data_IF_778619213135
#
_entry.id   IF_778619213135
#
_cell.length_a   1.000
_cell.length_b   1.000
_cell.length_c   1.000
_cell.angle_alpha   90.00
_cell.angle_beta   90.00
_cell.angle_gamma   90.00
#
_symmetry.space_group_name_H-M   'P 1'
#
loop_
_entity.id
_entity.type
_entity.pdbx_description
1 polymer ?
2 non-polymer ?
3 non-polymer ?
4 non-polymer ?
5 non-polymer ?
6 water ?
#
# COMPACT_ATOMS: atom_id res chain seq x y z
N UNK A 11 2.75 -1.85 -18.66
CA UNK A 11 3.43 -1.74 -17.34
C UNK A 11 2.95 -0.56 -16.48
N UNK A 12 1.92 0.21 -16.87
CA UNK A 12 1.47 1.32 -15.99
C UNK A 12 0.86 0.71 -14.71
N UNK A 13 0.04 -0.35 -14.84
CA UNK A 13 -0.70 -0.97 -13.72
C UNK A 13 -0.40 -2.48 -13.72
N UNK A 14 -0.06 -3.05 -12.57
CA UNK A 14 0.10 -4.52 -12.47
C UNK A 14 -0.35 -4.98 -11.09
N UNK A 15 -0.92 -6.18 -11.07
CA UNK A 15 -1.56 -6.74 -9.87
C UNK A 15 -0.95 -8.09 -9.62
N UNK A 16 -0.64 -8.39 -8.36
CA UNK A 16 -0.17 -9.75 -7.96
C UNK A 16 -0.93 -10.17 -6.73
N UNK A 17 -0.86 -11.46 -6.44
CA UNK A 17 -1.42 -12.08 -5.20
C UNK A 17 -0.29 -12.68 -4.39
N UNK A 18 -0.40 -12.57 -3.08
CA UNK A 18 0.50 -13.28 -2.14
C UNK A 18 -0.35 -14.14 -1.25
N UNK A 19 -0.14 -15.45 -1.30
CA UNK A 19 -0.82 -16.44 -0.43
C UNK A 19 0.12 -16.65 0.76
N UNK A 20 -0.35 -16.46 1.96
CA UNK A 20 0.48 -16.77 3.13
C UNK A 20 0.25 -18.23 3.56
N UNK A 21 1.15 -18.73 4.41
CA UNK A 21 0.92 -19.98 5.11
C UNK A 21 -0.18 -19.77 6.16
N UNK A 22 -0.75 -20.87 6.65
CA UNK A 22 -1.78 -20.87 7.71
C UNK A 22 -1.15 -20.29 8.97
N UNK A 23 -1.97 -19.65 9.80
CA UNK A 23 -1.51 -19.09 11.10
C UNK A 23 -1.94 -20.01 12.26
N UNK A 24 -1.63 -19.64 13.51
CA UNK A 24 -1.98 -20.44 14.71
C UNK A 24 -3.49 -20.64 14.84
N UNK A 25 -4.22 -19.53 14.66
CA UNK A 25 -5.70 -19.51 14.74
C UNK A 25 -6.29 -20.56 13.79
N UNK A 26 -5.85 -20.58 12.53
CA UNK A 26 -6.40 -21.43 11.44
C UNK A 26 -6.10 -22.91 11.70
N UNK A 27 -4.95 -23.22 12.29
CA UNK A 27 -4.50 -24.60 12.65
C UNK A 27 -5.31 -25.13 13.84
N UNK A 28 -5.75 -24.28 14.77
CA UNK A 28 -6.58 -24.70 15.94
C UNK A 28 -7.99 -25.11 15.47
N UNK A 29 -8.40 -24.74 14.24
CA UNK A 29 -9.75 -25.01 13.68
C UNK A 29 -9.88 -26.48 13.24
N UNK A 33 -11.26 -25.72 9.41
CA UNK A 33 -10.78 -24.94 8.24
C UNK A 33 -10.76 -25.84 7.00
N UNK A 34 -11.36 -25.37 5.89
CA UNK A 34 -11.21 -25.97 4.55
C UNK A 34 -10.27 -25.10 3.71
N UNK A 35 -9.31 -25.71 3.01
CA UNK A 35 -8.50 -25.03 1.95
C UNK A 35 -9.40 -24.86 0.73
N UNK A 36 -9.75 -23.62 0.38
CA UNK A 36 -10.66 -23.31 -0.74
C UNK A 36 -9.84 -23.07 -2.01
N UNK A 37 -8.57 -22.67 -1.88
CA UNK A 37 -7.76 -22.09 -3.00
C UNK A 37 -6.41 -22.80 -3.10
N UNK A 38 -6.00 -23.10 -4.33
CA UNK A 38 -4.64 -23.56 -4.65
C UNK A 38 -4.06 -22.68 -5.76
N UNK A 39 -2.76 -22.73 -5.99
CA UNK A 39 -2.10 -21.75 -6.87
C UNK A 39 -0.99 -22.37 -7.70
N UNK A 40 -0.67 -21.73 -8.82
CA UNK A 40 0.68 -21.80 -9.41
C UNK A 40 1.19 -20.37 -9.54
N UNK A 41 2.22 -20.11 -10.36
CA UNK A 41 2.87 -18.78 -10.34
C UNK A 41 1.96 -17.72 -10.98
N UNK A 42 0.82 -18.11 -11.56
CA UNK A 42 0.00 -17.15 -12.33
C UNK A 42 -1.49 -17.33 -12.04
N UNK A 43 -1.93 -18.47 -11.56
CA UNK A 43 -3.38 -18.79 -11.46
C UNK A 43 -3.68 -19.20 -10.02
N UNK A 44 -4.76 -18.68 -9.47
CA UNK A 44 -5.30 -19.12 -8.16
C UNK A 44 -6.69 -19.68 -8.49
N UNK A 45 -6.93 -20.92 -8.09
CA UNK A 45 -8.17 -21.63 -8.50
C UNK A 45 -8.82 -22.24 -7.28
N UNK A 46 -10.15 -22.30 -7.34
CA UNK A 46 -11.00 -22.93 -6.30
C UNK A 46 -10.74 -24.45 -6.28
N UNK A 47 -10.64 -25.04 -5.10
CA UNK A 47 -10.20 -26.46 -4.96
C UNK A 47 -11.28 -27.38 -5.53
N UNK A 48 -12.53 -27.26 -5.11
CA UNK A 48 -13.51 -28.28 -5.61
C UNK A 48 -14.62 -27.48 -6.30
N UNK A 49 -14.25 -26.71 -7.31
CA UNK A 49 -15.15 -25.79 -8.03
C UNK A 49 -14.51 -25.25 -9.28
N UNK A 50 -15.18 -24.32 -9.95
CA UNK A 50 -14.83 -23.86 -11.30
C UNK A 50 -14.19 -22.46 -11.29
N UNK A 51 -14.22 -21.74 -10.16
CA UNK A 51 -13.71 -20.35 -10.13
C UNK A 51 -12.19 -20.39 -10.29
N UNK A 52 -11.66 -19.48 -11.09
CA UNK A 52 -10.19 -19.22 -11.13
C UNK A 52 -9.90 -17.80 -11.57
N UNK A 53 -8.70 -17.33 -11.22
CA UNK A 53 -8.25 -15.97 -11.51
C UNK A 53 -6.79 -16.03 -11.94
N UNK A 54 -6.46 -15.26 -12.97
CA UNK A 54 -5.08 -15.21 -13.50
C UNK A 54 -4.51 -13.84 -13.14
N UNK A 55 -3.25 -13.83 -12.79
CA UNK A 55 -2.51 -12.61 -12.44
C UNK A 55 -1.14 -12.68 -13.09
N UNK A 56 -0.49 -11.53 -13.18
CA UNK A 56 0.91 -11.46 -13.67
C UNK A 56 1.83 -12.22 -12.72
N UNK A 57 1.51 -12.31 -11.43
CA UNK A 57 2.32 -13.14 -10.49
C UNK A 57 1.45 -13.53 -9.31
N UNK A 58 1.55 -14.79 -8.91
CA UNK A 58 0.99 -15.25 -7.63
C UNK A 58 2.17 -15.81 -6.83
N UNK A 59 2.38 -15.29 -5.64
CA UNK A 59 3.42 -15.75 -4.69
C UNK A 59 2.80 -16.78 -3.76
N UNK A 60 3.47 -17.92 -3.56
CA UNK A 60 3.01 -18.97 -2.60
C UNK A 60 3.60 -18.78 -1.20
N UNK A 61 3.12 -19.60 -0.28
CA UNK A 61 3.41 -19.48 1.16
C UNK A 61 4.88 -19.60 1.50
N UNK A 62 5.70 -20.28 0.68
CA UNK A 62 7.17 -20.41 0.98
C UNK A 62 8.04 -19.36 0.26
N UNK A 63 7.43 -18.51 -0.56
CA UNK A 63 8.16 -17.39 -1.22
C UNK A 63 8.21 -16.22 -0.21
N UNK A 64 9.31 -15.50 -0.20
CA UNK A 64 9.62 -14.55 0.86
C UNK A 64 9.31 -13.12 0.37
N UNK A 65 9.39 -12.17 1.27
CA UNK A 65 9.20 -10.75 0.92
C UNK A 65 10.38 -10.26 0.06
N UNK A 66 11.55 -10.92 0.09
CA UNK A 66 12.63 -10.60 -0.89
C UNK A 66 12.12 -10.89 -2.32
N UNK A 67 11.47 -12.04 -2.54
CA UNK A 67 10.91 -12.37 -3.87
C UNK A 67 9.86 -11.31 -4.28
N UNK A 68 8.93 -11.01 -3.37
CA UNK A 68 7.88 -9.98 -3.62
C UNK A 68 8.61 -8.69 -3.92
N UNK A 69 9.57 -8.27 -3.09
CA UNK A 69 10.23 -6.95 -3.30
C UNK A 69 10.90 -6.91 -4.70
N UNK A 70 11.71 -7.91 -5.02
CA UNK A 70 12.59 -7.86 -6.22
C UNK A 70 11.73 -7.93 -7.49
N UNK A 71 10.63 -8.67 -7.47
CA UNK A 71 9.83 -8.87 -8.70
C UNK A 71 8.86 -7.70 -8.86
N UNK A 72 8.23 -7.23 -7.76
CA UNK A 72 7.10 -6.24 -7.88
C UNK A 72 7.59 -4.81 -7.62
N UNK A 73 8.37 -4.58 -6.56
CA UNK A 73 8.67 -3.22 -6.07
C UNK A 73 9.95 -2.69 -6.70
N UNK A 74 10.99 -3.51 -6.83
CA UNK A 74 12.32 -3.01 -7.28
C UNK A 74 12.17 -2.25 -8.60
N UNK A 75 11.35 -2.73 -9.58
CA UNK A 75 11.17 -1.98 -10.83
C UNK A 75 10.47 -0.63 -10.67
N UNK A 76 9.62 -0.52 -9.64
CA UNK A 76 8.92 0.74 -9.33
C UNK A 76 9.93 1.70 -8.72
N UNK A 77 10.85 1.22 -7.89
CA UNK A 77 11.96 2.07 -7.36
C UNK A 77 12.83 2.55 -8.52
N UNK A 78 13.14 1.65 -9.46
CA UNK A 78 13.91 2.01 -10.68
C UNK A 78 13.18 3.16 -11.40
N UNK A 79 11.89 3.01 -11.70
CA UNK A 79 11.05 4.02 -12.37
C UNK A 79 11.00 5.34 -11.57
N UNK A 80 10.99 5.27 -10.23
CA UNK A 80 10.99 6.49 -9.38
C UNK A 80 12.31 7.23 -9.59
N UNK A 81 13.41 6.50 -9.66
CA UNK A 81 14.75 7.12 -9.93
C UNK A 81 14.76 7.75 -11.34
N UNK A 82 13.99 7.23 -12.28
CA UNK A 82 13.88 7.78 -13.66
C UNK A 82 12.83 8.91 -13.72
N UNK A 83 12.14 9.25 -12.63
CA UNK A 83 11.24 10.42 -12.58
C UNK A 83 9.78 10.08 -12.75
N UNK A 84 9.39 8.81 -12.69
CA UNK A 84 7.96 8.42 -12.71
C UNK A 84 7.44 8.32 -11.27
N UNK A 85 6.24 8.82 -11.05
CA UNK A 85 5.45 8.54 -9.83
C UNK A 85 5.22 7.02 -9.78
N UNK A 86 5.36 6.46 -8.58
CA UNK A 86 5.09 5.03 -8.36
C UNK A 86 4.33 4.83 -7.08
N UNK A 87 3.35 3.92 -7.10
CA UNK A 87 2.54 3.63 -5.91
C UNK A 87 2.42 2.10 -5.81
N UNK A 88 2.62 1.56 -4.60
CA UNK A 88 2.42 0.13 -4.31
C UNK A 88 1.45 0.05 -3.14
N UNK A 89 0.35 -0.69 -3.32
CA UNK A 89 -0.71 -0.89 -2.30
C UNK A 89 -0.66 -2.34 -1.88
N UNK A 90 -0.83 -2.63 -0.60
CA UNK A 90 -1.17 -3.99 -0.12
C UNK A 90 -2.63 -3.97 0.32
N UNK A 91 -3.41 -4.94 -0.18
CA UNK A 91 -4.86 -5.02 -0.05
C UNK A 91 -5.23 -6.44 0.33
N UNK A 92 -6.14 -6.60 1.27
CA UNK A 92 -6.62 -7.93 1.66
C UNK A 92 -7.26 -7.94 3.03
N UNK A 93 -7.95 -9.04 3.32
CA UNK A 93 -8.66 -9.26 4.60
C UNK A 93 -7.72 -9.00 5.79
N UNK A 94 -8.29 -8.68 6.96
CA UNK A 94 -7.50 -8.65 8.21
C UNK A 94 -6.72 -9.98 8.34
N UNK A 95 -5.46 -9.85 8.74
CA UNK A 95 -4.51 -10.94 9.09
C UNK A 95 -4.05 -11.69 7.83
N UNK A 96 -4.29 -11.14 6.65
CA UNK A 96 -3.92 -11.79 5.38
C UNK A 96 -2.43 -11.58 5.06
N UNK A 97 -1.77 -10.53 5.60
CA UNK A 97 -0.31 -10.34 5.40
C UNK A 97 0.12 -8.98 4.86
N UNK A 98 -0.76 -7.99 4.83
CA UNK A 98 -0.40 -6.65 4.28
C UNK A 98 0.78 -6.02 5.05
N UNK A 99 0.71 -5.96 6.37
CA UNK A 99 1.76 -5.29 7.19
C UNK A 99 3.03 -6.15 7.16
N UNK A 100 2.88 -7.45 7.29
CA UNK A 100 3.98 -8.43 7.13
C UNK A 100 4.73 -8.09 5.83
N UNK A 101 3.99 -7.94 4.74
CA UNK A 101 4.58 -7.68 3.40
C UNK A 101 5.16 -6.25 3.30
N UNK A 102 4.45 -5.23 3.78
CA UNK A 102 4.86 -3.83 3.56
C UNK A 102 5.88 -3.38 4.61
N UNK A 103 5.80 -3.81 5.85
CA UNK A 103 6.72 -3.30 6.92
C UNK A 103 7.62 -4.45 7.41
N UNK A 104 7.07 -5.63 7.62
CA UNK A 104 7.75 -6.77 8.23
C UNK A 104 8.38 -6.40 9.56
N UNK A 105 9.58 -6.91 9.80
CA UNK A 105 10.32 -6.75 11.07
C UNK A 105 11.81 -6.85 10.79
N UNK A 106 12.63 -6.59 11.79
CA UNK A 106 14.10 -6.77 11.65
C UNK A 106 14.40 -8.21 11.25
N UNK A 107 13.58 -9.15 11.67
CA UNK A 107 13.83 -10.60 11.37
C UNK A 107 13.64 -10.82 9.87
N UNK A 108 12.71 -10.11 9.22
CA UNK A 108 12.43 -10.31 7.78
C UNK A 108 11.76 -9.05 7.24
N UNK A 109 12.54 -8.21 6.59
CA UNK A 109 12.12 -6.82 6.25
C UNK A 109 10.94 -6.85 5.28
N UNK A 110 10.08 -5.85 5.40
CA UNK A 110 8.98 -5.61 4.44
C UNK A 110 9.45 -4.79 3.24
N UNK A 111 8.51 -4.54 2.34
CA UNK A 111 8.73 -3.71 1.11
C UNK A 111 9.26 -2.31 1.47
N UNK A 112 8.74 -1.69 2.52
CA UNK A 112 9.06 -0.27 2.83
C UNK A 112 10.54 -0.18 3.20
N UNK A 113 11.04 -0.88 4.23
CA UNK A 113 12.47 -0.82 4.54
C UNK A 113 13.37 -1.33 3.42
N UNK A 114 12.94 -2.34 2.66
CA UNK A 114 13.75 -2.85 1.51
C UNK A 114 13.87 -1.74 0.46
N UNK A 115 12.82 -0.95 0.24
CA UNK A 115 12.83 0.13 -0.79
C UNK A 115 13.84 1.19 -0.34
N UNK A 116 13.88 1.45 0.96
CA UNK A 116 14.84 2.47 1.49
C UNK A 116 16.26 2.02 1.18
N UNK A 117 16.64 0.79 1.56
CA UNK A 117 17.99 0.26 1.27
C UNK A 117 18.24 0.28 -0.24
N UNK A 118 17.26 -0.16 -1.01
CA UNK A 118 17.38 -0.29 -2.47
C UNK A 118 17.63 1.08 -3.10
N UNK A 119 16.91 2.10 -2.67
CA UNK A 119 17.05 3.50 -3.21
C UNK A 119 18.48 4.02 -2.94
N UNK A 120 18.95 3.94 -1.69
CA UNK A 120 20.28 4.45 -1.28
C UNK A 120 21.38 3.69 -2.03
N UNK A 121 21.23 2.39 -2.27
CA UNK A 121 22.22 1.61 -3.07
C UNK A 121 22.17 2.08 -4.54
N UNK A 122 20.97 2.15 -5.13
CA UNK A 122 20.85 2.41 -6.58
C UNK A 122 21.29 3.82 -6.96
N UNK A 123 21.12 4.81 -6.09
CA UNK A 123 21.46 6.20 -6.51
C UNK A 123 22.99 6.35 -6.67
N UNK A 124 23.78 5.45 -6.08
CA UNK A 124 25.26 5.40 -6.31
C UNK A 124 25.61 5.02 -7.75
N UNK A 125 24.70 4.40 -8.51
CA UNK A 125 24.96 4.07 -9.94
C UNK A 125 24.89 5.33 -10.82
N UNK A 126 24.55 6.50 -10.26
CA UNK A 126 24.35 7.79 -10.99
C UNK A 126 25.17 8.91 -10.34
N UNK A 127 26.52 8.77 -10.27
CA UNK A 127 27.37 9.76 -9.58
C UNK A 127 27.37 11.14 -10.26
N UNK A 128 26.96 11.16 -11.53
CA UNK A 128 26.81 12.36 -12.39
C UNK A 128 25.48 13.04 -12.10
N UNK A 129 24.78 12.61 -11.04
CA UNK A 129 23.44 13.17 -10.67
C UNK A 129 23.44 13.47 -9.17
N UNK A 130 22.86 14.60 -8.82
CA UNK A 130 22.65 15.05 -7.42
C UNK A 130 21.23 14.65 -7.03
N UNK A 131 21.07 13.95 -5.91
CA UNK A 131 19.76 13.47 -5.44
C UNK A 131 19.39 14.23 -4.17
N UNK A 132 18.12 14.60 -4.06
CA UNK A 132 17.55 15.06 -2.78
C UNK A 132 16.35 14.16 -2.47
N UNK A 133 16.39 13.49 -1.32
CA UNK A 133 15.29 12.58 -0.90
C UNK A 133 14.60 13.14 0.34
N UNK A 134 13.28 13.11 0.36
CA UNK A 134 12.54 13.50 1.57
C UNK A 134 11.37 12.54 1.79
N UNK A 135 11.11 12.26 3.06
CA UNK A 135 10.05 11.28 3.43
C UNK A 135 8.91 11.98 4.14
N UNK A 136 7.72 11.40 4.01
CA UNK A 136 6.54 11.78 4.79
C UNK A 136 5.89 10.49 5.24
N UNK A 137 5.03 10.57 6.25
CA UNK A 137 4.36 9.35 6.74
C UNK A 137 3.04 9.77 7.33
N UNK A 138 1.94 9.33 6.73
CA UNK A 138 0.60 9.76 7.19
C UNK A 138 -0.30 8.56 7.41
N UNK A 139 -1.31 8.79 8.24
CA UNK A 139 -2.32 7.78 8.53
C UNK A 139 -3.68 8.39 8.26
N UNK A 140 -4.61 7.54 7.82
CA UNK A 140 -6.04 7.88 7.69
C UNK A 140 -6.80 7.00 8.69
N UNK A 141 -7.24 7.58 9.78
CA UNK A 141 -7.89 6.85 10.89
C UNK A 141 -9.22 7.53 11.14
N UNK A 142 -10.30 6.76 10.95
CA UNK A 142 -11.70 7.18 11.14
C UNK A 142 -11.87 8.49 10.35
N UNK A 143 -11.52 8.43 9.05
CA UNK A 143 -11.60 9.48 8.00
C UNK A 143 -10.93 10.80 8.44
N UNK A 144 -9.91 10.72 9.27
CA UNK A 144 -9.03 11.86 9.67
C UNK A 144 -7.62 11.58 9.15
N UNK A 145 -6.96 12.59 8.59
CA UNK A 145 -5.55 12.45 8.14
C UNK A 145 -4.64 13.12 9.15
N UNK A 146 -3.59 12.40 9.57
CA UNK A 146 -2.60 12.92 10.51
C UNK A 146 -1.19 12.58 10.04
N UNK A 147 -0.28 13.39 10.48
CA UNK A 147 1.16 13.33 10.18
C UNK A 147 1.80 12.42 11.24
N UNK A 148 2.36 11.28 10.85
CA UNK A 148 2.96 10.36 11.86
C UNK A 148 4.36 10.84 12.27
N UNK A 149 4.98 11.80 11.55
CA UNK A 149 6.40 12.14 11.78
C UNK A 149 6.54 13.31 12.76
N UNK A 150 5.56 14.21 12.85
CA UNK A 150 5.79 15.57 13.40
C UNK A 150 5.81 15.51 14.94
N UNK A 151 5.50 14.37 15.54
CA UNK A 151 5.45 14.22 17.01
C UNK A 151 4.13 14.73 17.55
N UNK A 152 3.67 14.12 18.65
CA UNK A 152 2.25 14.12 19.10
C UNK A 152 1.72 15.54 19.33
N UNK A 153 2.53 16.45 19.88
CA UNK A 153 2.03 17.79 20.30
C UNK A 153 1.64 18.61 19.05
N UNK A 154 2.21 18.32 17.86
CA UNK A 154 1.94 19.04 16.57
C UNK A 154 0.89 18.29 15.72
N UNK A 155 0.49 17.10 16.12
CA UNK A 155 -0.55 16.32 15.40
C UNK A 155 -1.89 17.02 15.48
N UNK A 156 -2.62 17.01 14.37
CA UNK A 156 -3.96 17.62 14.20
C UNK A 156 -4.54 17.08 12.89
N UNK A 157 -5.88 17.12 12.70
CA UNK A 157 -6.50 16.69 11.44
C UNK A 157 -5.93 17.59 10.33
N UNK A 158 -5.48 16.99 9.23
CA UNK A 158 -4.90 17.71 8.08
C UNK A 158 -5.93 17.76 6.97
N UNK A 159 -5.78 18.76 6.09
CA UNK A 159 -6.76 19.10 5.03
C UNK A 159 -6.19 18.65 3.69
N UNK A 160 -7.00 18.03 2.84
CA UNK A 160 -6.60 17.73 1.44
C UNK A 160 -6.92 18.98 0.62
N UNK A 161 -5.95 19.48 -0.13
CA UNK A 161 -6.18 20.62 -1.05
C UNK A 161 -5.82 20.20 -2.48
N UNK A 162 -6.31 20.98 -3.43
CA UNK A 162 -6.04 20.79 -4.86
C UNK A 162 -5.29 22.02 -5.36
N UNK A 163 -4.11 21.83 -5.94
CA UNK A 163 -3.19 22.95 -6.24
C UNK A 163 -3.55 23.55 -7.60
N UNK A 164 -2.69 24.43 -8.09
CA UNK A 164 -2.92 25.20 -9.36
C UNK A 164 -3.02 24.23 -10.55
N UNK A 165 -2.38 23.05 -10.49
CA UNK A 165 -2.40 22.06 -11.61
C UNK A 165 -3.43 20.96 -11.37
N UNK A 166 -4.32 21.13 -10.37
CA UNK A 166 -5.36 20.19 -9.95
C UNK A 166 -4.76 18.93 -9.29
N UNK A 167 -3.47 18.92 -8.95
CA UNK A 167 -2.83 17.86 -8.10
C UNK A 167 -3.37 17.97 -6.66
N UNK A 168 -3.77 16.86 -6.03
CA UNK A 168 -4.19 16.83 -4.60
C UNK A 168 -2.96 16.65 -3.70
N UNK A 169 -2.97 17.32 -2.56
CA UNK A 169 -1.85 17.25 -1.58
C UNK A 169 -2.44 17.37 -0.18
N UNK A 170 -1.72 16.86 0.84
CA UNK A 170 -2.12 17.05 2.27
C UNK A 170 -1.41 18.29 2.78
N UNK A 171 -2.17 19.36 3.09
CA UNK A 171 -1.63 20.65 3.59
C UNK A 171 -0.89 20.41 4.92
N UNK A 172 0.31 20.96 5.03
CA UNK A 172 1.15 21.00 6.26
C UNK A 172 1.63 19.60 6.67
N UNK A 173 1.58 18.60 5.80
CA UNK A 173 2.25 17.30 6.02
C UNK A 173 3.75 17.54 5.94
N UNK A 174 4.49 17.20 6.99
CA UNK A 174 5.95 17.40 7.02
C UNK A 174 6.65 16.48 6.01
N UNK A 175 7.76 16.98 5.49
CA UNK A 175 8.60 16.29 4.51
C UNK A 175 10.00 16.38 5.07
N UNK A 176 10.58 15.26 5.48
CA UNK A 176 11.88 15.25 6.17
C UNK A 176 12.97 14.83 5.17
N UNK A 177 13.96 15.71 4.97
CA UNK A 177 15.14 15.36 4.15
C UNK A 177 15.95 14.24 4.81
N UNK A 178 16.37 13.27 4.03
CA UNK A 178 17.14 12.11 4.57
C UNK A 178 18.36 11.91 3.70
N UNK A 179 19.51 11.66 4.31
CA UNK A 179 20.82 11.52 3.62
C UNK A 179 21.36 10.09 3.75
N UNK A 180 20.75 9.24 4.56
CA UNK A 180 21.17 7.83 4.73
C UNK A 180 19.92 6.96 4.88
N UNK A 181 20.06 5.67 4.59
CA UNK A 181 19.02 4.67 4.90
C UNK A 181 18.67 4.73 6.39
N UNK A 182 19.69 4.84 7.25
CA UNK A 182 19.48 4.84 8.72
C UNK A 182 18.53 5.99 9.11
N UNK A 183 18.68 7.17 8.50
CA UNK A 183 17.87 8.35 8.90
C UNK A 183 16.40 8.07 8.50
N UNK A 184 16.20 7.53 7.28
CA UNK A 184 14.85 7.22 6.78
C UNK A 184 14.19 6.19 7.71
N UNK A 185 14.90 5.12 8.07
CA UNK A 185 14.37 4.04 8.96
C UNK A 185 14.04 4.60 10.34
N UNK A 186 14.83 5.54 10.87
CA UNK A 186 14.47 6.16 12.17
C UNK A 186 13.17 6.94 12.07
N UNK A 187 12.91 7.62 10.95
CA UNK A 187 11.61 8.32 10.77
C UNK A 187 10.47 7.30 10.75
N UNK A 188 10.64 6.20 10.04
CA UNK A 188 9.58 5.14 9.99
C UNK A 188 9.31 4.66 11.42
N UNK A 189 10.36 4.44 12.22
CA UNK A 189 10.21 3.95 13.61
C UNK A 189 9.41 4.97 14.41
N UNK A 190 9.76 6.24 14.27
CA UNK A 190 9.07 7.31 15.00
C UNK A 190 7.60 7.30 14.61
N UNK A 191 7.30 7.19 13.32
CA UNK A 191 5.90 7.20 12.86
C UNK A 191 5.12 6.00 13.35
N UNK A 192 5.76 4.83 13.38
CA UNK A 192 5.13 3.56 13.82
C UNK A 192 4.65 3.69 15.27
N UNK A 193 5.32 4.50 16.10
CA UNK A 193 4.96 4.69 17.52
C UNK A 193 3.58 5.32 17.64
N UNK A 194 3.18 6.18 16.71
CA UNK A 194 1.91 6.92 16.73
C UNK A 194 0.82 6.23 15.89
N UNK A 195 1.21 5.27 15.06
CA UNK A 195 0.25 4.53 14.19
C UNK A 195 -0.78 3.78 15.05
N UNK A 196 -2.02 3.75 14.60
CA UNK A 196 -3.14 3.08 15.30
C UNK A 196 -3.08 1.58 14.99
N UNK A 197 -2.82 0.79 16.03
CA UNK A 197 -2.96 -0.68 15.98
C UNK A 197 -3.97 -1.12 17.02
N UNK A 198 -4.54 -2.32 16.87
CA UNK A 198 -5.47 -2.83 17.87
C UNK A 198 -5.53 -4.34 17.86
N UNK A 199 -5.86 -4.91 19.00
CA UNK A 199 -5.98 -6.37 19.16
C UNK A 199 -7.41 -6.82 18.83
N UNK A 200 -7.56 -7.80 17.94
CA UNK A 200 -8.82 -8.54 17.68
C UNK A 200 -8.51 -10.02 17.69
N UNK A 201 -9.55 -10.86 17.64
CA UNK A 201 -9.32 -12.32 17.61
C UNK A 201 -8.65 -12.70 16.28
N UNK A 202 -8.74 -11.85 15.25
CA UNK A 202 -8.19 -12.17 13.91
C UNK A 202 -6.72 -11.73 13.83
N UNK A 203 -6.35 -10.66 14.54
CA UNK A 203 -4.97 -10.11 14.49
C UNK A 203 -4.65 -9.44 15.82
N UNK A 204 -3.64 -9.92 16.53
CA UNK A 204 -3.28 -9.27 17.80
C UNK A 204 -2.67 -7.88 17.55
N UNK A 205 -2.30 -7.54 16.32
CA UNK A 205 -1.78 -6.21 15.95
C UNK A 205 -2.33 -5.81 14.57
N UNK A 206 -3.65 -5.67 14.55
CA UNK A 206 -4.44 -5.21 13.40
C UNK A 206 -4.08 -3.73 13.18
N UNK A 207 -3.82 -3.37 11.93
CA UNK A 207 -3.73 -1.96 11.46
C UNK A 207 -5.11 -1.32 11.43
N UNK A 208 -5.40 -0.35 12.32
CA UNK A 208 -6.76 0.20 12.45
C UNK A 208 -6.93 1.43 11.56
N UNK A 209 -5.96 1.70 10.70
CA UNK A 209 -5.93 2.88 9.81
C UNK A 209 -5.27 2.45 8.51
N UNK A 210 -5.44 3.26 7.48
CA UNK A 210 -4.61 3.21 6.24
C UNK A 210 -3.37 4.03 6.49
N UNK A 211 -2.21 3.53 6.06
CA UNK A 211 -0.95 4.29 6.20
C UNK A 211 -0.30 4.47 4.85
N UNK A 212 0.28 5.65 4.66
CA UNK A 212 0.99 5.98 3.40
C UNK A 212 2.37 6.49 3.77
N UNK A 213 3.38 5.72 3.42
CA UNK A 213 4.80 6.13 3.49
C UNK A 213 5.18 6.70 2.13
N UNK A 214 5.65 7.95 2.10
CA UNK A 214 6.02 8.58 0.82
C UNK A 214 7.50 8.95 0.81
N UNK A 215 8.19 8.65 -0.29
CA UNK A 215 9.47 9.34 -0.59
C UNK A 215 9.26 10.23 -1.81
N UNK A 216 9.70 11.49 -1.72
CA UNK A 216 9.83 12.37 -2.91
C UNK A 216 11.29 12.33 -3.31
N UNK A 217 11.55 11.84 -4.51
CA UNK A 217 12.91 11.72 -5.08
C UNK A 217 13.09 12.84 -6.09
N UNK A 218 14.09 13.68 -5.90
CA UNK A 218 14.40 14.76 -6.88
C UNK A 218 15.83 14.51 -7.36
N UNK A 219 16.09 14.64 -8.66
CA UNK A 219 17.51 14.60 -9.12
C UNK A 219 17.74 15.63 -10.23
N UNK A 220 18.98 16.07 -10.36
CA UNK A 220 19.42 16.89 -11.50
C UNK A 220 20.87 16.54 -11.84
N UNK A 221 21.27 16.89 -13.07
CA UNK A 221 22.66 16.72 -13.54
C UNK A 221 23.58 17.54 -12.62
N UNK A 222 24.69 16.94 -12.16
CA UNK A 222 25.78 17.59 -11.40
C UNK A 222 26.39 18.77 -12.19
N UNK A 223 26.11 18.88 -13.50
CA UNK A 223 26.52 20.00 -14.37
C UNK A 223 26.46 21.35 -13.67
N UNK A 231 17.37 20.70 -15.76
CA UNK A 231 16.01 20.55 -15.18
C UNK A 231 16.01 19.46 -14.11
N UNK A 232 14.90 19.29 -13.39
CA UNK A 232 14.85 18.46 -12.15
C UNK A 232 13.82 17.35 -12.38
N UNK A 233 14.21 16.09 -12.22
CA UNK A 233 13.26 14.96 -12.21
C UNK A 233 12.67 14.89 -10.80
N UNK A 234 11.34 14.79 -10.68
CA UNK A 234 10.62 14.69 -9.38
C UNK A 234 9.70 13.45 -9.42
N UNK A 235 9.84 12.56 -8.46
CA UNK A 235 8.99 11.35 -8.35
C UNK A 235 8.36 11.31 -6.95
N UNK A 236 7.07 11.02 -6.87
CA UNK A 236 6.40 10.66 -5.60
C UNK A 236 6.27 9.14 -5.57
N UNK A 237 6.94 8.51 -4.61
CA UNK A 237 6.90 7.06 -4.37
C UNK A 237 6.03 6.82 -3.14
N UNK A 238 4.82 6.30 -3.35
CA UNK A 238 3.82 6.11 -2.27
C UNK A 238 3.72 4.62 -1.98
N UNK A 239 4.03 4.22 -0.76
CA UNK A 239 4.03 2.81 -0.34
C UNK A 239 2.93 2.68 0.72
N UNK A 240 1.86 1.98 0.37
CA UNK A 240 0.56 2.12 1.05
C UNK A 240 0.22 0.78 1.68
N UNK A 241 -0.04 0.79 2.96
CA UNK A 241 -0.50 -0.42 3.71
C UNK A 241 -1.94 -0.16 4.14
N UNK A 242 -2.89 -0.78 3.43
CA UNK A 242 -4.33 -0.52 3.72
C UNK A 242 -4.72 -1.27 4.97
N UNK A 243 -5.75 -0.78 5.65
CA UNK A 243 -6.56 -1.58 6.59
C UNK A 243 -7.31 -2.65 5.80
N UNK A 244 -7.82 -3.67 6.51
CA UNK A 244 -8.35 -4.89 5.87
C UNK A 244 -9.79 -5.17 6.28
N UNK A 245 -10.57 -5.77 5.37
CA UNK A 245 -11.97 -6.16 5.66
C UNK A 245 -12.02 -7.06 6.90
N UNK A 246 -13.04 -6.90 7.73
CA UNK A 246 -13.17 -7.77 8.92
C UNK A 246 -14.65 -7.84 9.33
N UNK A 247 -14.99 -8.91 10.02
CA UNK A 247 -16.38 -9.19 10.47
C UNK A 247 -16.39 -9.38 11.97
N UNK A 248 -17.38 -8.81 12.65
CA UNK A 248 -17.56 -8.93 14.11
C UNK A 248 -17.57 -10.41 14.57
N UNK A 249 -18.14 -11.34 13.80
CA UNK A 249 -18.24 -12.76 14.21
C UNK A 249 -16.84 -13.36 14.30
N UNK A 250 -15.88 -12.81 13.54
CA UNK A 250 -14.50 -13.32 13.47
C UNK A 250 -13.62 -12.54 14.46
N UNK A 251 -13.82 -11.24 14.62
CA UNK A 251 -12.88 -10.39 15.42
C UNK A 251 -13.24 -10.41 16.92
N UNK A 252 -14.52 -10.62 17.24
CA UNK A 252 -15.07 -10.38 18.58
C UNK A 252 -15.01 -8.92 18.96
N UNK A 253 -14.88 -7.99 18.02
CA UNK A 253 -14.69 -6.55 18.33
C UNK A 253 -15.97 -5.99 18.99
N UNK A 254 -15.76 -5.00 19.85
CA UNK A 254 -16.80 -4.25 20.57
C UNK A 254 -16.27 -2.82 20.68
N UNK A 255 -17.16 -1.88 20.99
CA UNK A 255 -16.75 -0.50 21.27
C UNK A 255 -15.93 0.10 20.14
N UNK A 256 -14.82 0.75 20.48
CA UNK A 256 -13.98 1.49 19.49
C UNK A 256 -13.43 0.52 18.43
N UNK A 257 -12.99 -0.67 18.81
CA UNK A 257 -12.47 -1.66 17.82
C UNK A 257 -13.58 -1.91 16.78
N UNK A 258 -14.83 -2.09 17.22
CA UNK A 258 -15.95 -2.42 16.30
C UNK A 258 -16.23 -1.22 15.39
N UNK A 259 -16.23 -0.01 15.94
CA UNK A 259 -16.41 1.23 15.16
C UNK A 259 -15.33 1.34 14.08
N UNK A 260 -14.08 1.04 14.46
CA UNK A 260 -12.93 1.08 13.52
C UNK A 260 -13.23 0.15 12.36
N UNK A 261 -13.68 -1.07 12.65
CA UNK A 261 -13.97 -2.11 11.64
C UNK A 261 -15.01 -1.62 10.66
N UNK A 262 -16.08 -1.04 11.19
CA UNK A 262 -17.15 -0.44 10.35
C UNK A 262 -16.56 0.62 9.42
N UNK A 263 -15.75 1.53 9.93
CA UNK A 263 -15.10 2.62 9.15
C UNK A 263 -14.19 2.01 8.09
N UNK A 264 -13.44 0.97 8.48
CA UNK A 264 -12.49 0.32 7.56
C UNK A 264 -13.31 -0.30 6.43
N UNK A 265 -14.35 -1.04 6.77
CA UNK A 265 -15.13 -1.77 5.75
C UNK A 265 -15.75 -0.75 4.81
N UNK A 266 -16.25 0.36 5.34
CA UNK A 266 -16.88 1.42 4.51
C UNK A 266 -15.85 1.96 3.51
N UNK A 267 -14.64 2.27 3.98
CA UNK A 267 -13.58 2.90 3.16
C UNK A 267 -13.15 1.91 2.06
N UNK A 268 -13.11 0.59 2.35
CA UNK A 268 -12.66 -0.41 1.34
C UNK A 268 -13.75 -0.60 0.30
N UNK A 269 -15.01 -0.48 0.73
CA UNK A 269 -16.17 -0.54 -0.19
C UNK A 269 -16.03 0.60 -1.22
N UNK A 270 -15.70 1.80 -0.76
CA UNK A 270 -15.56 2.98 -1.62
C UNK A 270 -14.36 2.78 -2.56
N UNK A 271 -13.22 2.31 -2.03
CA UNK A 271 -12.05 2.04 -2.91
C UNK A 271 -12.45 1.05 -4.02
N UNK A 272 -13.23 0.01 -3.69
CA UNK A 272 -13.67 -0.96 -4.71
C UNK A 272 -14.56 -0.32 -5.77
N UNK A 273 -15.43 0.59 -5.36
CA UNK A 273 -16.37 1.28 -6.29
C UNK A 273 -15.55 2.17 -7.24
N UNK A 274 -14.55 2.89 -6.72
CA UNK A 274 -13.65 3.74 -7.57
C UNK A 274 -12.92 2.86 -8.58
N UNK A 275 -12.36 1.73 -8.14
CA UNK A 275 -11.64 0.77 -9.02
C UNK A 275 -12.61 0.22 -10.09
N UNK A 276 -13.82 -0.13 -9.70
CA UNK A 276 -14.81 -0.73 -10.62
C UNK A 276 -15.14 0.31 -11.71
N UNK A 277 -15.42 1.56 -11.31
CA UNK A 277 -15.73 2.66 -12.26
C UNK A 277 -14.56 2.88 -13.23
N UNK A 278 -13.32 2.85 -12.74
CA UNK A 278 -12.12 3.03 -13.61
C UNK A 278 -12.00 1.88 -14.62
N UNK A 279 -12.29 0.65 -14.20
CA UNK A 279 -12.18 -0.58 -15.02
C UNK A 279 -13.17 -0.50 -16.18
N UNK A 280 -14.35 0.05 -15.94
CA UNK A 280 -15.47 0.11 -16.91
C UNK A 280 -15.15 1.11 -18.03
N UNK A 281 -14.97 2.40 -17.70
CA UNK A 281 -14.93 3.51 -18.67
C UNK A 281 -13.51 3.99 -18.92
N UNK A 286 -17.68 11.84 -12.65
CA UNK A 286 -17.79 10.43 -13.15
C UNK A 286 -17.18 9.49 -12.11
N UNK A 287 -15.92 9.73 -11.72
CA UNK A 287 -15.22 8.89 -10.69
C UNK A 287 -15.37 9.59 -9.34
N UNK A 288 -15.88 8.87 -8.34
CA UNK A 288 -16.27 9.38 -6.99
C UNK A 288 -15.06 9.36 -6.04
N UNK A 289 -13.97 10.04 -6.39
CA UNK A 289 -12.75 9.98 -5.55
C UNK A 289 -13.06 10.61 -4.20
N UNK A 290 -13.96 11.60 -4.18
CA UNK A 290 -14.19 12.46 -3.00
C UNK A 290 -14.93 11.69 -1.90
N UNK A 291 -15.47 10.50 -2.13
CA UNK A 291 -16.31 9.77 -1.14
C UNK A 291 -15.48 9.23 0.05
N UNK A 292 -14.15 9.19 -0.04
CA UNK A 292 -13.26 8.75 1.06
C UNK A 292 -11.94 9.55 1.00
N UNK A 293 -11.31 9.77 2.14
CA UNK A 293 -10.02 10.47 2.17
C UNK A 293 -8.97 9.63 1.43
N UNK A 294 -9.06 8.32 1.51
CA UNK A 294 -8.07 7.42 0.87
C UNK A 294 -8.14 7.60 -0.65
N UNK A 295 -9.33 7.50 -1.24
CA UNK A 295 -9.48 7.62 -2.74
C UNK A 295 -9.15 9.05 -3.18
N UNK A 296 -9.39 10.05 -2.34
CA UNK A 296 -9.10 11.46 -2.69
C UNK A 296 -7.59 11.68 -2.67
N UNK A 297 -6.87 11.25 -1.63
CA UNK A 297 -5.43 11.61 -1.53
C UNK A 297 -4.62 10.80 -2.57
N UNK A 298 -5.06 9.59 -2.93
CA UNK A 298 -4.34 8.72 -3.92
C UNK A 298 -5.06 8.72 -5.28
N UNK A 299 -5.84 9.75 -5.58
CA UNK A 299 -6.56 9.82 -6.88
C UNK A 299 -5.55 9.67 -8.03
N UNK A 300 -4.39 10.29 -7.92
CA UNK A 300 -3.39 10.25 -9.02
C UNK A 300 -2.92 8.79 -9.23
N UNK A 301 -2.92 7.95 -8.20
CA UNK A 301 -2.52 6.52 -8.28
C UNK A 301 -3.59 5.67 -8.96
N UNK A 302 -4.84 6.15 -9.00
CA UNK A 302 -6.02 5.38 -9.47
C UNK A 302 -6.55 6.06 -10.73
N UNK A 303 -5.90 5.74 -11.84
CA UNK A 303 -6.23 6.21 -13.20
C UNK A 303 -5.43 7.41 -13.62
N UNK A 304 -4.42 7.83 -12.85
CA UNK A 304 -3.68 9.09 -13.13
C UNK A 304 -2.25 8.89 -13.61
N UNK A 305 -1.40 9.85 -13.29
CA UNK A 305 0.01 9.90 -13.68
C UNK A 305 0.91 9.17 -12.67
N UNK A 306 0.76 7.84 -12.50
CA UNK A 306 1.77 7.04 -11.82
C UNK A 306 1.77 5.58 -12.25
N UNK A 307 2.84 4.90 -11.93
CA UNK A 307 2.91 3.43 -12.14
C UNK A 307 2.41 2.82 -10.85
N UNK A 308 1.32 2.07 -10.92
CA UNK A 308 0.68 1.54 -9.70
C UNK A 308 0.81 0.02 -9.68
N UNK A 309 1.11 -0.52 -8.51
CA UNK A 309 1.11 -1.98 -8.28
C UNK A 309 0.21 -2.29 -7.08
N UNK A 310 -0.52 -3.41 -7.18
CA UNK A 310 -1.41 -3.89 -6.11
C UNK A 310 -0.92 -5.28 -5.74
N UNK A 311 -0.56 -5.45 -4.46
CA UNK A 311 -0.24 -6.77 -3.85
C UNK A 311 -1.48 -7.19 -3.05
N UNK A 312 -2.23 -8.17 -3.55
CA UNK A 312 -3.44 -8.68 -2.92
C UNK A 312 -3.07 -9.86 -2.01
N UNK A 313 -3.12 -9.69 -0.69
CA UNK A 313 -2.73 -10.72 0.28
C UNK A 313 -3.98 -11.58 0.61
N UNK A 314 -3.84 -12.90 0.61
CA UNK A 314 -4.99 -13.79 0.89
C UNK A 314 -4.52 -14.94 1.76
N UNK A 315 -5.45 -15.48 2.54
CA UNK A 315 -5.32 -16.77 3.22
C UNK A 315 -6.17 -17.80 2.46
N UNK A 316 -5.60 -18.98 2.19
CA UNK A 316 -6.27 -19.95 1.31
C UNK A 316 -7.44 -20.69 1.98
N UNK A 317 -7.57 -20.58 3.32
CA UNK A 317 -8.70 -21.22 4.08
C UNK A 317 -9.87 -20.24 4.24
N UNK A 318 -9.83 -19.07 3.60
CA UNK A 318 -11.01 -18.18 3.49
C UNK A 318 -11.68 -18.37 2.13
N UNK A 319 -12.99 -18.50 2.10
CA UNK A 319 -13.73 -18.47 0.82
C UNK A 319 -14.20 -17.05 0.53
N UNK A 320 -15.16 -16.50 1.27
CA UNK A 320 -15.85 -15.24 0.89
C UNK A 320 -14.85 -14.07 0.88
N UNK A 321 -14.05 -13.88 1.93
CA UNK A 321 -13.13 -12.69 2.00
C UNK A 321 -12.09 -12.81 0.89
N UNK A 322 -11.53 -14.00 0.68
CA UNK A 322 -10.55 -14.22 -0.41
C UNK A 322 -11.22 -13.92 -1.75
N UNK A 323 -12.48 -14.35 -1.95
CA UNK A 323 -13.17 -14.16 -3.24
C UNK A 323 -13.32 -12.66 -3.49
N UNK A 324 -13.78 -11.92 -2.47
CA UNK A 324 -13.95 -10.46 -2.57
C UNK A 324 -12.61 -9.83 -2.97
N UNK A 325 -11.52 -10.24 -2.33
CA UNK A 325 -10.18 -9.67 -2.55
C UNK A 325 -9.73 -10.01 -3.99
N UNK A 326 -9.91 -11.24 -4.44
CA UNK A 326 -9.47 -11.62 -5.80
C UNK A 326 -10.30 -10.86 -6.85
N UNK A 327 -11.59 -10.66 -6.61
CA UNK A 327 -12.46 -9.91 -7.56
C UNK A 327 -12.02 -8.46 -7.62
N UNK A 328 -11.69 -7.84 -6.48
CA UNK A 328 -11.10 -6.47 -6.44
C UNK A 328 -9.79 -6.44 -7.24
N UNK A 329 -8.90 -7.40 -6.99
CA UNK A 329 -7.55 -7.43 -7.61
C UNK A 329 -7.68 -7.63 -9.13
N UNK A 330 -8.56 -8.56 -9.53
CA UNK A 330 -8.94 -8.79 -10.96
C UNK A 330 -9.44 -7.51 -11.65
N UNK A 331 -10.39 -6.79 -11.04
CA UNK A 331 -10.94 -5.54 -11.58
C UNK A 331 -9.85 -4.50 -11.71
N UNK A 332 -8.98 -4.39 -10.72
CA UNK A 332 -7.90 -3.37 -10.71
C UNK A 332 -6.93 -3.61 -11.85
N UNK A 333 -6.82 -4.84 -12.38
CA UNK A 333 -5.93 -5.15 -13.53
C UNK A 333 -6.26 -4.26 -14.73
N UNK A 334 -7.50 -3.76 -14.83
CA UNK A 334 -7.98 -3.05 -16.05
C UNK A 334 -7.93 -1.54 -15.85
N UNK A 335 -7.41 -1.09 -14.72
CA UNK A 335 -7.29 0.36 -14.46
C UNK A 335 -6.26 0.91 -15.46
N UNK A 336 -6.55 2.05 -16.05
CA UNK A 336 -5.75 2.65 -17.15
C UNK A 336 -5.06 3.87 -16.57
N UNK A 337 -3.81 3.74 -16.19
CA UNK A 337 -2.99 4.88 -15.72
C UNK A 337 -2.19 5.37 -16.92
N UNK A 338 -1.81 6.65 -16.90
CA UNK A 338 -1.02 7.27 -17.98
C UNK A 338 0.20 7.99 -17.41
N UNK A 339 1.23 7.26 -16.96
CA UNK A 339 2.36 7.88 -16.28
C UNK A 339 3.35 8.45 -17.31
N UNK A 340 4.00 9.53 -16.93
CA UNK A 340 5.09 10.14 -17.77
C UNK A 340 6.18 10.59 -16.82
N UNK A 341 7.36 10.86 -17.36
CA UNK A 341 8.50 11.39 -16.57
C UNK A 341 8.15 12.79 -16.06
N UNK A 342 8.39 13.06 -14.78
CA UNK A 342 8.05 14.38 -14.19
C UNK A 342 9.33 15.20 -14.18
N UNK A 343 9.37 16.24 -15.03
CA UNK A 343 10.53 17.15 -15.16
C UNK A 343 10.02 18.58 -14.96
N UNK A 344 10.68 19.37 -14.10
CA UNK A 344 10.27 20.77 -13.78
C UNK A 344 11.50 21.68 -13.79
N UNK A 345 11.29 22.99 -13.86
CA UNK A 345 12.33 24.06 -13.87
C UNK A 345 13.68 23.50 -13.41
X LIG B 1 -4.74 -6.14 9.38
X LIG B 1 -3.77 -4.97 9.62
X LIG B 1 -5.52 -6.49 10.60
X LIG B 1 -5.73 -5.68 8.29
X LIG B 1 -2.69 -7.59 7.96
X LIG B 1 -3.01 -8.11 6.57
X LIG B 1 -1.74 -6.42 8.04
X LIG B 1 -4.05 -7.46 8.78
X LIG B 1 -0.38 -8.91 9.10
X LIG B 1 0.45 -8.52 7.94
X LIG B 1 -0.33 -8.14 10.40
X LIG B 1 -1.92 -8.78 8.68
X LIG B 1 -0.19 -10.50 9.43
X LIG B 1 -0.49 -11.11 10.72
X LIG B 1 0.58 -12.13 11.02
X LIG B 1 0.48 -13.18 10.03
X LIG B 1 2.01 -11.65 10.86
X LIG B 1 2.36 -10.94 12.02
X LIG B 1 2.77 -12.96 10.65
X LIG B 1 2.89 -13.73 11.83
X LIG B 1 1.77 -13.68 9.77
X LIG B 1 2.06 -13.58 8.37
X LIG B 1 1.47 -12.80 7.40
X LIG B 1 1.92 -13.06 6.21
X LIG B 1 2.89 -14.03 6.41
X LIG B 1 3.74 -14.73 5.53
X LIG B 1 3.75 -14.51 4.23
X LIG B 1 4.61 -15.64 6.07
X LIG B 1 4.56 -15.84 7.40
X LIG B 1 3.78 -15.27 8.32
X LIG B 1 2.96 -14.37 7.73
X LIG C 1 -1.91 -4.65 8.97
X LIG D 1 -11.24 -26.14 -10.29
X LIG E 1 -11.00 -23.60 -11.13
X LIG F 1 -10.02 3.93 8.11
X LIG G 1 24.99 13.27 6.08
X LIG G 1 24.72 14.45 5.49
X LIG G 1 24.90 14.30 4.18
X LIG G 1 25.29 13.01 3.93
X LIG G 1 25.40 12.38 5.11
#
# INVERSE_FOLDING_TARGET
>A
MNHKVHMAEEGAVAVCVRVRPLNSREESLGETAQVYWKTDNNVIYQVDGSKSFNFDRVFHGNETTKNVYEEIAAPIIDSAIQGYNGTIFAYGQTASGKTYTMMGSEDHLGVIPRAIHDIFQKIKKFPDREFLLRVSYMEIYNETITDLLCGTQKMKPLIIREDVNRNVYVADLTEEVVYTSEMALKWITKGEKSRHYGETKMNQRSSRSHTIFRMILESREKGEPSNCEGSVKVSHLNLVDLAGSERAAQTGAAGVRLKEGCNINRSLFILGQVIKKLSDGQVGGFINYRDSKLTRILQNSLGGNPKTRIICTITPVSFDETLTALQFASTAKYMKNTPYVNEVSGSHHHHHH
>B hetero
1 ANP PG O1G O2G O3G PB O1B O2B N3B PA O1A O2A O3A O5' C5' C4' O4' C3' O3' C2' O2' C1' N9 C8 N7 C5 C6 N6 N1 C2 N3 C4
>C hetero
1 MG MG
>D hetero
1 NA NA
>E hetero
1 NA NA
>F hetero
1 NA NA
>G hetero
1 IMD N1 C2 N3 C4 C5
#
